data_IF_481673443430
#
_entry.id   IF_481673443430
#
_cell.length_a   1.000
_cell.length_b   1.000
_cell.length_c   1.000
_cell.angle_alpha   90.00
_cell.angle_beta   90.00
_cell.angle_gamma   90.00
#
_symmetry.space_group_name_H-M   'P 1'
#
loop_
_entity.id
_entity.type
_entity.pdbx_description
1 polymer ?
#
# COMPACT_ATOMS: atom_id res chain seq x y z
N UNK A 1 -7.38 13.26 -1.84
CA UNK A 1 -6.79 12.64 -2.79
C UNK A 1 -5.86 13.13 -3.61
N UNK A 2 -5.60 14.10 -4.52
CA UNK A 2 -4.65 14.19 -4.85
C UNK A 2 -3.13 14.09 -4.06
N UNK A 3 -3.13 14.58 -2.73
CA UNK A 3 -2.00 14.43 -1.78
C UNK A 3 -1.56 13.03 -1.43
N UNK A 4 -3.05 11.47 -1.21
CA UNK A 4 -2.97 10.87 -1.41
C UNK A 4 -2.42 9.90 -2.65
N UNK A 5 -2.27 10.28 -3.65
CA UNK A 5 -1.72 10.27 -4.81
C UNK A 5 -0.37 9.88 -5.11
N UNK A 6 0.09 11.48 -4.45
CA UNK A 6 1.60 11.69 -4.78
C UNK A 6 2.31 11.59 -3.44
N UNK A 7 1.70 11.22 -2.18
CA UNK A 7 2.11 10.29 -1.39
C UNK A 7 2.62 8.85 -1.67
N UNK A 8 1.55 8.02 -2.00
CA UNK A 8 1.83 6.91 -2.63
C UNK A 8 2.86 6.75 -3.60
N UNK A 9 3.24 7.75 -4.75
CA UNK A 9 3.92 7.51 -5.66
C UNK A 9 5.56 7.73 -5.60
N UNK A 10 5.45 8.62 -4.41
CA UNK A 10 6.58 8.99 -3.67
C UNK A 10 7.02 7.76 -2.77
N UNK A 11 6.38 7.12 -2.33
CA UNK A 11 6.65 5.83 -1.55
C UNK A 11 6.88 4.68 -2.44
N UNK A 12 6.18 4.45 -3.18
CA UNK A 12 6.47 3.47 -4.29
C UNK A 12 7.64 3.73 -4.74
N UNK A 13 8.47 5.12 -5.24
CA UNK A 13 9.64 5.36 -5.66
C UNK A 13 11.00 5.35 -4.63
N UNK A 14 10.51 4.72 -3.36
CA UNK A 14 11.21 4.81 -1.84
C UNK A 14 11.92 6.61 -2.06
N UNK A 15 10.96 7.36 -2.54
CA UNK A 15 11.59 8.99 -1.81
C UNK A 15 10.93 8.85 -0.90
N UNK A 16 10.58 8.39 0.11
CA UNK A 16 9.92 8.46 1.92
C UNK A 16 10.08 7.36 2.38
N UNK A 17 9.98 7.50 3.49
CA UNK A 17 10.28 6.08 4.56
C UNK A 17 9.34 5.23 4.58
N UNK A 18 9.66 3.93 5.14
CA UNK A 18 9.06 2.80 4.90
C UNK A 18 7.55 2.36 5.45
N UNK A 19 7.12 3.78 5.72
CA UNK A 19 5.26 3.63 6.51
C UNK A 19 4.53 5.37 5.95
N UNK A 20 3.12 4.65 6.08
CA UNK A 20 2.44 6.15 5.52
C UNK A 20 2.55 7.12 6.86
N UNK A 21 2.52 7.84 6.36
CA UNK A 21 2.05 9.23 7.36
C UNK A 21 0.74 8.77 8.06
N UNK A 22 0.50 8.94 9.08
CA UNK A 22 -0.42 8.65 10.33
C UNK A 22 -1.59 9.17 9.79
N UNK A 23 -2.23 10.00 8.79
CA UNK A 23 -3.39 10.90 8.26
C UNK A 23 -3.88 9.95 7.30
N UNK A 24 -2.79 8.71 6.89
CA UNK A 24 -3.22 7.67 6.02
C UNK A 24 -2.90 6.72 6.18
N UNK A 25 -2.58 5.78 7.54
CA UNK A 25 -2.25 5.10 7.52
C UNK A 25 -3.49 3.84 7.76
N UNK A 26 -5.08 4.37 8.01
CA UNK A 26 -5.95 3.40 8.31
C UNK A 26 -6.42 3.28 6.78
N UNK A 27 -6.39 3.96 5.96
CA UNK A 27 -6.57 4.10 4.49
C UNK A 27 -5.97 3.34 3.71
N UNK A 28 -4.60 3.21 4.23
CA UNK A 28 -3.61 2.56 3.66
C UNK A 28 -3.64 0.73 3.57
N UNK A 29 -3.87 0.62 5.04
CA UNK A 29 -3.91 -0.93 5.46
C UNK A 29 -5.02 -1.64 5.35
N UNK A 30 -6.01 -0.44 5.52
CA UNK A 30 -7.33 -1.14 4.48
C UNK A 30 -7.50 -1.11 3.61
N UNK A 31 -6.74 -0.50 2.65
CA UNK A 31 -6.94 -1.24 1.04
C UNK A 31 -5.85 -2.05 0.51
N UNK A 32 -4.69 -2.12 1.05
CA UNK A 32 -4.01 -3.21 0.86
C UNK A 32 -4.10 -4.97 1.59
N UNK A 33 -5.02 -4.84 2.47
CA UNK A 33 -5.85 -5.90 2.74
C UNK A 33 -7.04 -6.49 1.90
N UNK A 34 -7.76 -5.14 1.08
CA UNK A 34 -8.69 -5.38 0.39
C UNK A 34 -7.88 -5.93 -0.73
N UNK A 35 -6.61 -5.17 -1.01
CA UNK A 35 -5.93 -5.63 -2.74
C UNK A 35 -4.93 -7.31 -2.42
N UNK A 36 -4.64 -7.40 -1.16
CA UNK A 36 -4.23 -9.10 -1.10
C UNK A 36 -5.42 -9.70 -0.93
N UNK A 37 -6.54 -9.09 -0.87
CA UNK A 37 -7.66 -10.57 -1.25
C UNK A 37 -7.77 -10.97 -3.01
N UNK A 38 -7.70 -10.52 -3.36
CA UNK A 38 -7.61 -10.54 -4.75
C UNK A 38 -6.55 -11.39 -5.43
N UNK A 39 -5.18 -11.46 -4.81
CA UNK A 39 -4.44 -11.79 -5.66
C UNK A 39 -3.77 -12.61 -4.63
N UNK A 40 -3.98 -13.88 -3.98
CA UNK A 40 -3.40 -14.96 -2.88
C UNK A 40 -3.96 -16.08 -3.82
N UNK A 41 -4.00 -16.53 -4.90
CA UNK A 41 -3.29 -17.14 -5.77
C UNK A 41 -1.94 -17.37 -5.63
N UNK A 42 -0.81 -17.99 -4.44
CA UNK A 42 0.05 -18.44 -4.25
C UNK A 42 -0.08 -19.80 -4.82
N UNK A 43 0.19 -20.13 -6.17
CA UNK A 43 0.89 -21.56 -6.27
C UNK A 43 1.32 -22.23 -5.50
N UNK A 44 1.41 -23.44 -4.64
CA UNK A 44 1.58 -23.89 -3.79
C UNK A 44 3.15 -24.64 -3.87
N UNK A 45 4.22 -24.05 -3.29
CA UNK A 45 5.94 -24.01 -3.61
C UNK A 45 5.86 -25.73 -3.34
N UNK A 46 5.62 -26.33 -4.39
CA UNK A 46 6.42 -27.83 -4.84
C UNK A 46 7.63 -27.82 -4.64
#
# INVERSE_FOLDING_TARGET
>A
MAEYVNWVNRHLHGEIGLGPPAEFEDGFYRQQTGATKDEALVPSLR
#
